data_IF_822485261208
#
_entry.id   IF_822485261208
#
_cell.length_a   1.000
_cell.length_b   1.000
_cell.length_c   1.000
_cell.angle_alpha   90.00
_cell.angle_beta   90.00
_cell.angle_gamma   90.00
#
_symmetry.space_group_name_H-M   'P 1'
#
loop_
_entity.id
_entity.type
_entity.pdbx_description
1 polymer ?
#
# COMPACT_ATOMS: atom_id res chain seq x y z
N UNK A 1 -10.99 -37.92 22.39
CA UNK A 1 -10.01 -37.21 21.07
C UNK A 1 -11.11 -36.35 20.62
N UNK A 2 -11.92 -36.70 19.87
CA UNK A 2 -12.55 -36.36 18.60
C UNK A 2 -13.76 -34.81 19.32
N UNK A 3 -14.30 -35.09 20.37
CA UNK A 3 -15.11 -34.44 21.12
C UNK A 3 -14.53 -32.82 21.25
N UNK A 4 -13.56 -32.96 21.82
CA UNK A 4 -12.83 -32.03 22.52
C UNK A 4 -12.20 -31.10 21.37
N UNK A 5 -11.59 -31.72 20.65
CA UNK A 5 -11.66 -31.18 18.90
C UNK A 5 -12.81 -29.94 18.81
N UNK A 6 -13.21 -30.66 18.58
CA UNK A 6 -15.09 -30.06 17.94
C UNK A 6 -15.41 -28.74 18.84
N UNK A 7 -15.40 -29.43 20.78
CA UNK A 7 -15.82 -28.27 21.06
C UNK A 7 -15.03 -27.05 21.42
N UNK A 8 -13.38 -27.08 20.68
CA UNK A 8 -12.99 -26.32 21.05
C UNK A 8 -12.78 -25.08 19.58
N UNK A 9 -13.72 -25.29 18.63
CA UNK A 9 -14.41 -25.39 17.43
C UNK A 9 -15.49 -24.90 17.90
N UNK A 10 -16.58 -25.27 18.21
CA UNK A 10 -17.71 -24.46 18.72
C UNK A 10 -17.93 -23.34 19.52
N UNK A 11 -17.04 -23.63 20.41
CA UNK A 11 -17.35 -22.05 21.22
C UNK A 11 -16.56 -20.99 20.58
N UNK A 12 -16.27 -20.57 19.07
CA UNK A 12 -15.98 -19.47 18.80
C UNK A 12 -16.56 -19.31 17.85
N UNK A 13 -18.02 -19.57 17.63
CA UNK A 13 -19.20 -19.42 16.35
C UNK A 13 -19.27 -17.63 16.17
N UNK A 14 -18.69 -16.75 16.83
CA UNK A 14 -18.35 -15.57 16.72
C UNK A 14 -17.36 -14.79 16.29
N UNK A 15 -16.13 -15.05 16.15
CA UNK A 15 -15.08 -14.94 15.59
C UNK A 15 -14.29 -15.81 14.53
N UNK A 16 -14.61 -15.02 13.64
CA UNK A 16 -13.60 -15.58 11.83
C UNK A 16 -11.81 -15.99 12.50
N UNK A 17 -11.65 -17.10 12.76
CA UNK A 17 -10.82 -17.27 12.51
C UNK A 17 -10.02 -17.29 11.01
N UNK A 18 -8.96 -15.96 11.14
CA UNK A 18 -8.10 -16.31 9.80
C UNK A 18 -7.13 -17.29 9.69
N UNK A 19 -7.30 -18.01 8.72
CA UNK A 19 -5.92 -18.75 8.67
C UNK A 19 -4.64 -17.98 8.69
N UNK A 20 -3.64 -19.13 8.73
CA UNK A 20 -2.28 -18.42 8.40
C UNK A 20 -2.36 -18.28 6.76
N UNK A 21 -3.20 -19.24 5.76
CA UNK A 21 -2.97 -19.04 4.30
C UNK A 21 -3.59 -17.27 3.87
N UNK A 22 -5.16 -17.33 4.87
CA UNK A 22 -5.51 -15.46 4.37
C UNK A 22 -4.23 -14.67 5.08
N UNK A 23 -3.82 -14.33 6.04
CA UNK A 23 -3.01 -13.67 6.50
C UNK A 23 -1.90 -13.20 5.81
N UNK A 24 -1.26 -14.58 5.03
CA UNK A 24 0.00 -14.53 3.97
C UNK A 24 -0.94 -13.69 2.69
N UNK A 25 -2.10 -14.06 1.96
CA UNK A 25 -2.71 -13.69 1.29
C UNK A 25 -2.79 -12.57 1.54
N UNK A 26 -3.13 -11.76 2.27
CA UNK A 26 -4.07 -10.03 2.67
C UNK A 26 -2.66 -9.48 2.83
N UNK A 27 -1.41 -9.88 2.84
CA UNK A 27 -0.14 -9.32 3.42
C UNK A 27 0.31 -8.84 1.93
N UNK A 28 0.00 -10.30 0.94
CA UNK A 28 0.45 -9.70 -0.27
C UNK A 28 -0.41 -8.90 -1.06
N UNK A 29 -1.17 -8.92 -0.94
CA UNK A 29 -1.92 -8.14 -1.76
C UNK A 29 -1.59 -6.37 -1.34
N UNK A 30 -1.36 -6.03 0.37
CA UNK A 30 -0.71 -4.96 0.67
C UNK A 30 -0.41 -4.86 0.20
N UNK A 31 1.28 -5.65 0.24
CA UNK A 31 2.30 -5.04 -0.61
C UNK A 31 2.48 -5.21 -2.14
N UNK A 32 1.43 -5.69 -2.76
CA UNK A 32 1.32 -5.57 -4.38
C UNK A 32 1.03 -4.09 -4.50
N UNK A 33 -0.15 -3.51 -3.71
CA UNK A 33 -0.88 -2.31 -4.13
C UNK A 33 0.33 -1.05 -3.98
N UNK A 34 0.91 -1.72 -2.63
CA UNK A 34 2.04 -0.24 -2.28
C UNK A 34 2.95 -0.58 -3.21
N UNK A 35 3.26 -1.38 -3.75
CA UNK A 35 4.66 -1.43 -4.67
C UNK A 35 4.15 -1.12 -6.18
N UNK A 36 2.96 -1.52 -6.46
CA UNK A 36 2.27 -1.11 -8.08
C UNK A 36 2.18 0.72 -7.76
N UNK A 37 1.64 1.15 -6.40
CA UNK A 37 1.14 2.44 -6.79
C UNK A 37 3.35 3.21 -6.53
N UNK A 38 4.03 2.56 -6.11
CA UNK A 38 5.63 3.27 -6.20
C UNK A 38 5.90 3.58 -7.66
N UNK A 39 5.67 1.95 -8.06
CA UNK A 39 5.76 2.34 -9.92
C UNK A 39 5.02 3.01 -10.74
N UNK A 40 3.68 3.31 -10.12
CA UNK A 40 2.86 4.63 -11.01
C UNK A 40 3.82 5.76 -10.27
N UNK A 41 4.14 5.73 -9.56
CA UNK A 41 4.55 7.38 -8.75
C UNK A 41 5.89 7.64 -9.75
N UNK A 42 6.85 6.69 -9.62
CA UNK A 42 8.05 6.68 -10.50
C UNK A 42 7.76 7.30 -11.81
N UNK A 43 7.10 6.16 -12.77
CA UNK A 43 6.55 6.19 -14.19
C UNK A 43 5.94 8.07 -14.24
N UNK A 44 5.29 8.59 -13.63
CA UNK A 44 4.47 9.78 -13.34
C UNK A 44 5.24 10.88 -13.65
N UNK A 45 6.35 10.72 -12.55
CA UNK A 45 7.43 12.08 -12.23
C UNK A 45 8.32 11.70 -13.48
N UNK A 46 9.09 9.96 -13.82
CA UNK A 46 10.00 10.75 -14.91
C UNK A 46 9.07 11.05 -16.39
N UNK A 47 7.81 11.00 -16.18
CA UNK A 47 7.60 11.58 -17.55
C UNK A 47 6.95 13.30 -17.60
N UNK A 48 6.43 13.57 -16.51
CA UNK A 48 6.37 15.09 -16.06
C UNK A 48 7.60 15.87 -15.36
N UNK A 49 8.01 14.87 -14.48
CA UNK A 49 9.06 16.44 -13.12
C UNK A 49 10.45 15.61 -13.36
N UNK A 50 11.25 14.89 -15.03
CA UNK A 50 12.17 13.69 -14.68
C UNK A 50 13.65 14.28 -13.38
N UNK A 51 13.96 15.54 -13.13
CA UNK A 51 14.51 16.33 -12.18
C UNK A 51 14.34 15.71 -11.11
N UNK A 52 13.12 15.21 -10.50
CA UNK A 52 12.75 15.33 -9.31
C UNK A 52 12.25 13.72 -9.26
N UNK A 53 12.12 13.38 -9.91
CA UNK A 53 12.00 11.66 -9.93
C UNK A 53 12.13 11.00 -8.62
N UNK A 54 13.96 11.11 -8.35
CA UNK A 54 15.20 10.35 -7.82
C UNK A 54 14.91 11.11 -6.45
N UNK A 55 14.30 12.52 -6.60
CA UNK A 55 14.20 12.93 -4.93
C UNK A 55 12.74 12.58 -4.15
N UNK A 56 11.22 12.29 -4.88
CA UNK A 56 10.39 11.95 -4.78
C UNK A 56 10.43 10.59 -4.49
N UNK A 57 10.77 9.73 -5.12
CA UNK A 57 11.08 8.02 -5.00
C UNK A 57 12.16 8.06 -3.47
N UNK A 58 12.96 8.83 -3.21
CA UNK A 58 13.63 8.49 -2.24
C UNK A 58 12.87 8.82 -0.67
N UNK A 59 11.72 9.55 -0.78
CA UNK A 59 11.15 9.87 0.46
C UNK A 59 9.97 9.01 0.39
N UNK A 60 9.00 8.57 -0.82
CA UNK A 60 7.77 6.96 -0.47
C UNK A 60 8.81 6.27 -0.55
N UNK A 61 9.80 5.47 -0.40
CA UNK A 61 10.57 4.20 -0.33
C UNK A 61 10.14 3.85 1.11
N UNK A 62 9.81 4.41 1.88
CA UNK A 62 9.34 4.06 3.29
C UNK A 62 8.54 4.34 3.52
N UNK A 63 7.16 4.69 3.18
CA UNK A 63 5.71 4.99 3.29
C UNK A 63 4.85 3.90 2.86
N UNK A 64 4.31 3.38 3.64
CA UNK A 64 3.59 2.18 3.61
C UNK A 64 1.95 3.00 3.77
N UNK A 65 1.74 4.18 3.46
CA UNK A 65 -0.02 4.61 3.81
C UNK A 65 -0.02 4.58 2.36
N UNK A 66 -1.10 3.94 1.69
CA UNK A 66 -1.89 3.83 0.50
C UNK A 66 -2.33 4.66 0.04
N UNK A 67 -3.37 5.30 1.34
CA UNK A 67 -4.00 6.79 0.94
C UNK A 67 -3.10 7.98 0.34
N UNK A 68 -2.18 7.91 1.00
CA UNK A 68 -0.82 9.13 0.80
C UNK A 68 -0.38 8.53 -0.32
N UNK A 69 -0.10 7.18 -1.34
CA UNK A 69 1.03 7.15 -2.07
C UNK A 69 -0.14 7.13 -3.15
N UNK A 70 -2.00 7.01 -3.04
CA UNK A 70 -3.02 7.28 -3.90
C UNK A 70 -2.99 8.82 -4.34
N UNK A 71 -2.89 10.24 -3.58
CA UNK A 71 -2.95 11.21 -3.30
C UNK A 71 -1.80 11.57 -4.02
N UNK A 72 -0.73 11.38 -3.98
CA UNK A 72 0.58 11.61 -5.10
C UNK A 72 0.76 11.06 -5.60
N UNK A 73 0.19 9.74 -6.60
CA UNK A 73 -0.32 9.27 -7.95
C UNK A 73 -1.35 10.40 -8.91
N UNK A 74 -2.26 10.47 -7.91
CA UNK A 74 -3.50 11.41 -8.54
C UNK A 74 -2.95 12.73 -8.82
N UNK A 75 -2.39 13.51 -8.09
CA UNK A 75 -1.76 15.02 -7.75
C UNK A 75 -0.70 15.33 -9.33
N UNK A 76 -0.13 13.76 -9.36
CA UNK A 76 1.19 14.00 -10.45
C UNK A 76 0.01 14.19 -12.26
N UNK A 77 -0.63 13.34 -11.71
CA UNK A 77 -1.70 13.36 -13.23
C UNK A 77 -2.32 14.98 -13.92
N UNK A 78 -2.17 15.75 -12.47
CA UNK A 78 -2.86 17.62 -12.91
C UNK A 78 -1.70 18.07 -12.62
N UNK A 79 -1.28 17.95 -11.57
CA UNK A 79 -0.16 18.99 -11.37
C UNK A 79 0.64 19.52 -12.77
N UNK A 80 1.14 20.95 -12.15
CA UNK A 80 1.90 21.96 -13.67
C UNK A 80 2.84 22.26 -12.79
N UNK A 81 3.22 21.36 -11.75
CA UNK A 81 4.79 22.01 -11.34
C UNK A 81 5.24 20.79 -9.98
N UNK A 82 6.18 20.37 -10.12
CA UNK A 82 6.57 19.69 -8.52
C UNK A 82 6.72 20.37 -7.22
N UNK A 83 5.97 21.13 -7.04
CA UNK A 83 5.88 21.96 -5.63
C UNK A 83 4.45 21.51 -4.85
N UNK A 84 3.27 21.14 -5.85
CA UNK A 84 1.97 20.43 -5.38
C UNK A 84 2.61 18.70 -5.20
N UNK A 85 3.48 18.28 -5.50
CA UNK A 85 3.52 17.13 -5.41
C UNK A 85 4.65 16.82 -4.15
N UNK A 86 5.88 17.86 -3.94
CA UNK A 86 6.70 17.94 -2.40
C UNK A 86 5.85 18.28 -1.49
N UNK A 87 4.76 19.30 -1.55
CA UNK A 87 3.77 19.63 -0.46
C UNK A 87 3.10 18.23 0.04
N UNK A 88 2.80 17.35 -0.72
CA UNK A 88 2.18 16.32 0.27
C UNK A 88 3.28 15.33 1.11
N UNK A 89 4.34 15.58 0.90
CA UNK A 89 5.79 14.96 1.63
C UNK A 89 6.46 15.59 2.57
N UNK A 90 5.51 16.72 3.13
CA UNK A 90 6.65 17.44 3.75
C UNK A 90 5.80 16.71 5.54
#
# INVERSE_FOLDING_TARGET
MKEIVEQALSRREGEYIMTLADKLRMEGEIKGEIEGLRQAIELGMTLKFPDKMYSVMSRIMDINDISLLVKIKDAIKTARDDSEIMALLN
#
